data_IF_417175596404
#
_entry.id   IF_417175596404
#
_cell.length_a   1.000
_cell.length_b   1.000
_cell.length_c   1.000
_cell.angle_alpha   90.00
_cell.angle_beta   90.00
_cell.angle_gamma   90.00
#
_symmetry.space_group_name_H-M   'P 1'
#
loop_
_entity.id
_entity.type
_entity.pdbx_description
1 polymer ?
#
# COMPACT_ATOMS: atom_id res chain seq x y z
N UNK A 1 -10.09 -14.07 5.94
CA UNK A 1 -10.07 -14.14 4.53
C UNK A 1 -8.95 -13.21 4.45
N UNK A 2 -7.77 -13.17 4.30
CA UNK A 2 -7.24 -11.67 2.93
C UNK A 2 -7.92 -11.52 2.23
N UNK A 3 -7.94 -9.99 2.27
CA UNK A 3 -8.53 -9.48 0.50
C UNK A 3 -7.52 -9.14 -0.04
N UNK A 4 -7.73 -8.58 -1.49
CA UNK A 4 -6.81 -8.15 -2.62
C UNK A 4 -7.11 -6.98 -2.47
N UNK A 5 -6.52 -5.76 -2.79
CA UNK A 5 -6.90 -4.54 -3.27
C UNK A 5 -7.15 -4.16 -4.49
N UNK A 6 -7.74 -3.01 -5.06
CA UNK A 6 -7.72 -2.94 -6.74
C UNK A 6 -6.76 -2.99 -7.51
N UNK A 7 -5.50 -2.68 -6.65
CA UNK A 7 -4.35 -3.00 -7.53
C UNK A 7 -3.62 -4.32 -7.32
N UNK A 8 -4.12 -5.56 -6.65
CA UNK A 8 -3.34 -6.20 -6.14
C UNK A 8 -2.74 -7.39 -8.20
N UNK A 9 -3.88 -7.26 -9.43
CA UNK A 9 -3.41 -7.72 -10.18
C UNK A 9 -1.57 -6.96 -10.73
N UNK A 10 -1.41 -5.22 -10.78
CA UNK A 10 -0.39 -4.63 -11.09
C UNK A 10 0.83 -5.21 -9.45
N UNK A 11 0.78 -5.73 -8.32
CA UNK A 11 1.20 -5.81 -7.43
C UNK A 11 1.94 -7.19 -7.21
N UNK A 12 1.19 -8.28 -7.78
CA UNK A 12 1.51 -9.73 -8.18
C UNK A 12 2.46 -9.46 -9.32
N UNK A 13 2.09 -8.86 -10.41
CA UNK A 13 3.40 -8.77 -11.51
C UNK A 13 4.27 -8.51 -11.11
N UNK A 14 4.37 -7.01 -9.95
CA UNK A 14 6.04 -6.29 -9.78
C UNK A 14 6.58 -6.97 -8.67
N UNK A 15 6.04 -8.23 -7.84
CA UNK A 15 6.62 -8.75 -6.87
C UNK A 15 7.69 -9.41 -7.05
N UNK A 16 8.51 -9.55 -7.59
CA UNK A 16 9.21 -10.41 -7.90
C UNK A 16 10.10 -11.24 -6.50
N UNK A 17 9.68 -11.17 -5.35
CA UNK A 17 9.97 -11.88 -4.34
C UNK A 17 9.30 -13.11 -3.83
N UNK A 18 7.89 -12.66 -4.45
CA UNK A 18 6.38 -13.38 -4.10
C UNK A 18 6.08 -12.82 -2.03
N UNK A 19 6.78 -11.94 -1.66
CA UNK A 19 6.90 -11.98 -0.47
C UNK A 19 5.71 -10.82 0.05
N UNK A 20 4.09 -11.74 1.20
CA UNK A 20 3.13 -10.58 1.04
C UNK A 20 3.16 -11.13 2.55
N UNK A 21 2.51 -10.03 3.05
CA UNK A 21 1.92 -9.68 4.47
C UNK A 21 0.56 -9.40 4.65
N UNK A 22 -0.28 -9.42 5.87
CA UNK A 22 -1.44 -9.08 6.30
C UNK A 22 -1.52 -8.05 6.69
N UNK A 23 -1.66 -7.03 5.71
CA UNK A 23 -1.77 -5.37 6.18
C UNK A 23 -3.31 -5.00 6.33
N UNK A 24 -3.77 -5.27 7.07
CA UNK A 24 -4.74 -4.33 7.60
C UNK A 24 -6.30 -5.60 6.98
N UNK A 25 -5.83 -6.62 6.95
CA UNK A 25 -6.79 -7.64 6.49
C UNK A 25 -6.57 -7.79 4.93
N UNK A 26 -5.90 -6.93 3.95
CA UNK A 26 -5.57 -6.94 2.92
C UNK A 26 -3.71 -7.86 2.69
N UNK A 27 -3.89 -8.45 2.00
CA UNK A 27 -2.51 -8.79 0.97
C UNK A 27 -1.88 -7.57 0.52
N UNK A 28 -0.32 -7.31 1.07
CA UNK A 28 -0.15 -6.77 1.00
C UNK A 28 2.08 -7.09 0.16
N UNK A 29 2.34 -6.52 -0.51
CA UNK A 29 3.97 -6.65 -0.42
C UNK A 29 4.71 -6.14 0.26
N UNK A 30 5.68 -7.17 0.81
CA UNK A 30 6.67 -6.51 1.67
C UNK A 30 7.60 -5.72 1.23
N UNK A 31 7.87 -6.09 0.19
CA UNK A 31 9.23 -5.93 -1.18
C UNK A 31 8.64 -6.40 -2.33
N UNK A 32 9.52 -5.74 -2.99
CA UNK A 32 9.03 -5.84 -4.76
C UNK A 32 10.50 -6.62 -5.24
N UNK A 33 11.66 -6.20 -5.04
CA UNK A 33 13.15 -6.81 -5.24
C UNK A 33 13.77 -7.13 -3.92
N UNK A 34 14.46 -8.13 -3.43
CA UNK A 34 15.52 -8.46 -3.32
C UNK A 34 16.22 -7.05 -2.14
N UNK A 35 16.78 -6.02 -2.80
CA UNK A 35 17.55 -5.37 -1.73
C UNK A 35 16.49 -4.18 -1.54
N UNK A 36 16.21 -4.03 -0.39
CA UNK A 36 14.61 -2.90 0.28
C UNK A 36 15.93 -1.79 0.47
N UNK A 37 17.24 -1.58 -0.12
CA UNK A 37 17.84 -0.44 -0.05
C UNK A 37 17.03 0.18 -1.24
N UNK A 38 17.74 -0.51 -2.18
CA UNK A 38 17.38 -0.29 -3.91
C UNK A 38 15.81 0.62 -3.71
N UNK A 39 14.84 -0.07 -3.00
CA UNK A 39 13.47 0.36 -3.13
C UNK A 39 13.14 1.60 -2.13
N UNK A 40 14.12 2.12 -1.39
CA UNK A 40 14.32 3.30 -0.11
C UNK A 40 14.77 4.17 -0.84
N UNK A 41 15.72 3.86 -1.77
CA UNK A 41 16.54 5.19 -2.33
C UNK A 41 15.55 5.33 -3.40
N UNK A 42 15.06 4.41 -4.22
CA UNK A 42 14.25 4.63 -5.13
C UNK A 42 12.77 5.86 -5.20
N UNK A 43 12.49 6.01 -4.20
CA UNK A 43 11.28 6.45 -3.47
C UNK A 43 12.26 7.62 -2.81
N UNK A 44 13.86 7.92 -2.21
CA UNK A 44 14.39 9.09 -1.93
C UNK A 44 14.95 10.02 -2.90
N UNK A 45 15.32 9.44 -4.01
CA UNK A 45 16.24 9.97 -5.28
C UNK A 45 15.56 10.35 -6.69
N UNK A 46 14.19 9.56 -6.97
CA UNK A 46 13.42 9.43 -7.57
C UNK A 46 11.72 9.29 -7.41
N UNK A 47 11.17 8.62 -7.79
CA UNK A 47 9.57 8.39 -7.71
C UNK A 47 9.19 6.92 -6.97
N UNK A 48 8.53 6.43 -6.42
CA UNK A 48 7.59 5.37 -5.84
C UNK A 48 6.44 5.30 -5.32
N UNK A 49 5.54 4.55 -5.75
CA UNK A 49 4.32 4.31 -5.81
C UNK A 49 3.80 3.42 -5.22
N UNK A 50 2.97 3.77 -3.60
CA UNK A 50 2.47 3.00 -2.93
C UNK A 50 0.86 2.77 -3.19
N UNK A 51 0.60 1.54 -2.80
CA UNK A 51 -0.58 0.90 -2.32
C UNK A 51 -1.56 1.58 -0.99
N UNK A 52 -1.97 2.49 -0.88
CA UNK A 52 -2.46 2.94 0.04
C UNK A 52 -4.00 2.56 0.67
N UNK A 53 -4.28 2.18 -0.75
CA UNK A 53 -6.26 1.80 -0.91
C UNK A 53 -6.44 0.75 0.37
N UNK A 54 -5.92 -0.31 0.89
CA UNK A 54 -6.04 -0.63 2.57
C UNK A 54 -6.91 0.27 3.56
N UNK A 55 -6.21 1.39 3.21
CA UNK A 55 -6.55 2.68 4.44
C UNK A 55 -7.85 2.40 4.62
N UNK A 56 -8.16 3.40 5.71
CA UNK A 56 -9.84 3.80 5.49
C UNK A 56 -9.40 5.47 5.12
N UNK A 57 -10.35 6.05 4.28
CA UNK A 57 -11.09 6.89 3.78
C UNK A 57 -12.38 7.69 4.30
N UNK A 58 -12.14 8.66 4.99
CA UNK A 58 -13.37 9.13 5.60
C UNK A 58 -13.63 10.47 5.03
N UNK A 59 -14.97 10.66 5.07
CA UNK A 59 -15.44 12.46 4.50
C UNK A 59 -16.44 12.92 5.67
N UNK A 60 -16.07 13.41 6.43
CA UNK A 60 -16.30 14.40 7.25
C UNK A 60 -16.98 15.73 7.07
N UNK A 61 -18.53 16.01 7.17
CA UNK A 61 -19.12 16.90 6.32
C UNK A 61 -20.37 17.53 7.44
N UNK A 62 -20.79 18.49 7.64
CA UNK A 62 -21.62 19.14 8.48
C UNK A 62 -21.12 20.61 9.19
N UNK A 63 -22.51 21.28 9.62
CA UNK A 63 -21.99 22.53 10.39
C UNK A 63 -20.80 22.30 12.20
N UNK A 64 -21.51 21.18 12.11
CA UNK A 64 -20.51 20.96 13.51
C UNK A 64 -19.40 19.90 13.97
N UNK A 65 -18.89 19.78 12.28
CA UNK A 65 -18.02 18.66 12.09
C UNK A 65 -16.49 18.14 13.15
N UNK A 66 -15.96 19.86 13.46
CA UNK A 66 -15.09 20.12 14.29
C UNK A 66 -15.42 19.65 15.93
N UNK A 67 -16.83 19.40 16.01
CA UNK A 67 -17.24 19.34 17.84
C UNK A 67 -17.21 17.90 17.90
N UNK A 68 -16.90 17.05 17.03
CA UNK A 68 -16.65 15.52 17.38
C UNK A 68 -15.55 14.82 17.38
#
# INVERSE_FOLDING_TARGET
MIKRSPFHPRLVESNETMFWDNWVGYASPTQYQYSTVFEYFSARNAVALFDSSPLFKYRIKGADATQF
#
